data_IF_030966779229
#
_entry.id   IF_030966779229
#
_cell.length_a   1.000
_cell.length_b   1.000
_cell.length_c   1.000
_cell.angle_alpha   90.00
_cell.angle_beta   90.00
_cell.angle_gamma   90.00
#
_symmetry.space_group_name_H-M   'P 1'
#
loop_
_entity.id
_entity.type
_entity.pdbx_description
1 polymer ?
#
# COMPACT_ATOMS: atom_id res chain seq x y z
N UNK A 1 10.88 -5.25 -5.30
CA UNK A 1 9.83 -5.45 -4.22
C UNK A 1 9.51 -6.69 -4.55
N UNK A 2 9.49 -7.49 -4.48
CA UNK A 2 8.53 -8.91 -4.31
C UNK A 2 9.10 -9.67 -2.57
N UNK A 3 9.89 -9.33 -2.50
CA UNK A 3 10.31 -10.12 -1.18
C UNK A 3 9.82 -9.01 -0.25
N UNK A 4 9.03 -7.99 -0.61
CA UNK A 4 8.50 -6.71 0.80
C UNK A 4 7.55 -7.31 0.55
N UNK A 5 6.38 -7.85 -0.56
CA UNK A 5 5.04 -8.20 -0.84
C UNK A 5 4.74 -9.37 -0.74
N UNK A 6 5.62 -10.26 -0.45
CA UNK A 6 5.60 -11.72 -0.26
C UNK A 6 4.74 -12.14 0.59
N UNK A 7 4.38 -11.36 1.62
CA UNK A 7 3.38 -11.87 3.01
C UNK A 7 2.30 -11.63 2.71
N UNK A 8 1.61 -10.78 1.74
CA UNK A 8 0.19 -10.03 1.39
C UNK A 8 0.00 -11.03 0.27
N UNK A 9 0.55 -11.36 -0.56
CA UNK A 9 0.49 -12.31 -1.75
C UNK A 9 -0.02 -13.80 -1.26
N UNK A 10 0.82 -14.13 -0.13
CA UNK A 10 0.70 -15.74 1.11
C UNK A 10 -0.95 -15.58 1.94
N UNK A 11 -1.40 -14.66 1.29
CA UNK A 11 -2.56 -14.07 1.99
C UNK A 11 -3.61 -15.52 1.12
N UNK A 12 -4.57 -16.07 2.10
CA UNK A 12 -5.42 -17.14 1.76
C UNK A 12 -6.76 -15.86 0.56
N UNK A 13 -6.44 -16.62 -0.72
CA UNK A 13 -7.66 -15.78 -1.79
C UNK A 13 -6.71 -14.39 -2.40
N UNK A 14 -5.67 -14.32 -1.79
CA UNK A 14 -5.26 -13.26 -2.70
C UNK A 14 -5.07 -13.26 -3.92
N UNK A 15 -4.59 -14.15 -4.64
CA UNK A 15 -4.53 -14.30 -6.05
C UNK A 15 -5.71 -13.59 -6.70
N UNK A 16 -7.02 -14.14 -6.62
CA UNK A 16 -8.38 -13.83 -6.83
C UNK A 16 -8.78 -12.26 -6.49
N UNK A 17 -8.17 -11.74 -5.16
CA UNK A 17 -8.93 -10.57 -4.63
C UNK A 17 -7.79 -9.26 -4.90
N UNK A 18 -6.45 -9.52 -4.13
CA UNK A 18 -5.46 -8.56 -4.68
C UNK A 18 -4.36 -8.26 -5.44
N UNK A 19 -4.99 -7.16 -6.25
CA UNK A 19 -3.86 -6.39 -6.89
C UNK A 19 -3.03 -5.88 -6.23
N UNK A 20 -1.89 -5.60 -6.88
CA UNK A 20 -0.69 -5.00 -6.17
C UNK A 20 -0.37 -3.72 -7.40
N UNK A 21 -0.42 -2.65 -6.69
CA UNK A 21 -0.08 -1.26 -7.86
C UNK A 21 1.52 -0.66 -7.32
N UNK A 22 2.32 -0.47 -8.64
CA UNK A 22 3.16 0.39 -7.91
C UNK A 22 3.00 2.19 -8.36
N UNK A 23 3.01 2.71 -6.78
CA UNK A 23 2.71 4.46 -6.67
C UNK A 23 3.94 4.77 -5.81
N UNK A 24 4.05 6.15 -6.09
CA UNK A 24 4.61 6.73 -5.04
C UNK A 24 4.41 8.33 -4.78
N UNK A 25 3.29 8.36 -3.14
CA UNK A 25 2.50 9.43 -3.07
C UNK A 25 3.37 10.77 -3.33
N UNK A 26 4.31 11.15 -3.35
CA UNK A 26 5.60 11.74 -3.78
C UNK A 26 5.01 12.88 -5.02
N UNK A 27 4.39 11.75 -5.98
CA UNK A 27 4.25 12.13 -7.43
C UNK A 27 2.81 12.37 -7.95
N UNK A 28 2.50 13.14 -8.41
CA UNK A 28 1.53 13.99 -8.59
C UNK A 28 0.55 12.84 -9.99
N UNK A 29 -0.45 12.40 -9.42
CA UNK A 29 -1.37 10.69 -10.30
C UNK A 29 -0.55 9.51 -9.94
N UNK A 30 0.04 9.74 -9.38
CA UNK A 30 0.59 7.96 -9.16
C UNK A 30 -0.46 7.26 -8.29
N UNK A 31 -1.61 7.43 -8.33
CA UNK A 31 -2.40 7.17 -7.24
C UNK A 31 -4.27 6.86 -8.21
N UNK A 32 -3.95 7.85 -9.37
CA UNK A 32 -5.22 7.84 -9.70
C UNK A 32 -5.71 6.44 -10.47
N UNK A 33 -4.78 5.32 -11.40
CA UNK A 33 -4.89 3.84 -11.76
C UNK A 33 -5.38 3.06 -10.36
N UNK A 34 -4.57 3.09 -9.14
CA UNK A 34 -4.71 2.31 -8.09
C UNK A 34 -6.13 2.57 -7.30
N UNK A 35 -6.95 3.59 -7.14
CA UNK A 35 -7.75 4.11 -6.61
C UNK A 35 -9.04 4.55 -7.37
N UNK A 36 -9.17 4.04 -8.87
CA UNK A 36 -9.91 4.21 -10.09
C UNK A 36 -11.04 3.27 -10.15
N UNK A 37 -12.05 3.44 -9.41
CA UNK A 37 -13.08 2.34 -9.17
C UNK A 37 -13.50 1.78 -8.18
N UNK A 38 -12.62 2.47 -6.76
CA UNK A 38 -12.83 1.73 -5.45
C UNK A 38 -14.12 2.80 -5.32
N UNK A 39 -15.22 2.20 -4.56
CA UNK A 39 -16.06 2.48 -3.35
C UNK A 39 -15.61 3.70 -2.44
N UNK A 40 -14.31 2.77 -1.67
CA UNK A 40 -13.80 3.29 -0.81
C UNK A 40 -12.18 3.26 -0.72
N UNK A 41 -11.58 4.31 -0.04
CA UNK A 41 -9.81 4.22 -0.17
C UNK A 41 -9.10 4.32 1.41
N UNK A 42 -8.51 3.42 1.59
CA UNK A 42 -8.39 3.48 3.36
C UNK A 42 -6.62 4.04 2.52
N UNK A 43 -6.58 5.77 3.07
CA UNK A 43 -5.22 5.84 3.34
C UNK A 43 -4.20 5.75 4.38
N UNK A 44 -3.18 4.19 4.37
CA UNK A 44 -2.17 4.28 5.54
C UNK A 44 -0.99 4.45 5.39
N UNK A 45 -0.65 5.18 3.99
CA UNK A 45 0.78 5.37 3.92
C UNK A 45 1.34 6.65 4.81
N UNK A 46 1.57 6.70 5.73
CA UNK A 46 2.32 7.60 6.33
C UNK A 46 3.94 7.30 6.19
N UNK A 47 4.85 7.83 6.11
CA UNK A 47 6.24 7.81 6.85
C UNK A 47 6.17 7.28 8.15
N UNK A 48 6.41 6.34 8.49
CA UNK A 48 6.77 5.77 10.55
C UNK A 48 8.30 6.03 10.37
N UNK A 49 8.43 6.94 11.51
CA UNK A 49 10.20 7.41 11.78
C UNK A 49 9.88 6.03 13.16
N UNK A 50 10.77 5.14 12.74
CA UNK A 50 10.79 4.34 14.24
C UNK A 50 11.92 4.29 15.07
N UNK A 51 12.41 5.50 14.87
CA UNK A 51 13.41 5.89 15.67
C UNK A 51 13.00 7.57 16.65
N UNK A 52 11.86 7.13 16.52
CA UNK A 52 11.02 8.23 18.00
C UNK A 52 11.10 7.22 19.43
N UNK A 53 12.12 8.51 19.97
CA UNK A 53 12.25 8.55 21.31
C UNK A 53 10.98 8.43 22.09
N UNK A 54 9.87 9.32 21.72
CA UNK A 54 8.90 9.38 22.19
C UNK A 54 7.94 8.67 21.68
N UNK A 55 6.73 7.81 22.87
CA UNK A 55 5.91 6.69 22.20
C UNK A 55 5.07 7.14 22.18
N UNK A 56 4.85 8.52 21.95
CA UNK A 56 3.35 8.77 21.66
C UNK A 56 2.98 9.19 20.10
#
# INVERSE_FOLDING_TARGET
NQAKVAHLVGIQGAKERLKLFSADITVEGSLDLPVSGCDYVFHTATPVHFESTNPE
#
